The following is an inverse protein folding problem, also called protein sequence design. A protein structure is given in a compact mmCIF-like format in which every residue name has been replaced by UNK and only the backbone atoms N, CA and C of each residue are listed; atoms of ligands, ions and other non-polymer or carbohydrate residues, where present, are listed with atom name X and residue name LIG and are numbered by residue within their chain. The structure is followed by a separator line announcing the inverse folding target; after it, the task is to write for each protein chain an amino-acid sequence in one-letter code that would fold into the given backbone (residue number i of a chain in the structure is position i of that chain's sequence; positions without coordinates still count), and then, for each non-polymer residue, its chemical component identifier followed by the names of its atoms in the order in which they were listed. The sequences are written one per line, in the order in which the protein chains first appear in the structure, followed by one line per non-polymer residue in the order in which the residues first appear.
data_IF_412061274866
#
_entry.id   IF_412061274866
#
_cell.length_a   1.000
_cell.length_b   1.000
_cell.length_c   1.000
_cell.angle_alpha   90.00
_cell.angle_beta   90.00
_cell.angle_gamma   90.00
#
_symmetry.space_group_name_H-M   'P 1'
#
loop_
_entity.id
_entity.type
_entity.pdbx_description
1 polymer ?
#
# COMPACT_ATOMS: atom_id res chain seq x y z
N UNK A 1 -51.64 27.11 2.78
CA UNK A 1 -50.65 25.83 2.20
C UNK A 1 -49.23 25.78 2.59
N UNK A 2 -48.66 25.09 3.40
CA UNK A 2 -47.77 24.57 3.73
C UNK A 2 -46.55 23.76 2.99
N UNK A 3 -45.68 24.99 2.19
CA UNK A 3 -44.21 24.29 1.74
C UNK A 3 -43.99 23.86 2.09
N UNK A 4 -43.62 22.39 2.08
CA UNK A 4 -42.68 21.49 2.54
C UNK A 4 -41.94 21.42 1.67
N UNK A 5 -40.56 22.18 2.16
CA UNK A 5 -39.46 22.20 1.18
C UNK A 5 -38.90 21.00 2.09
N UNK A 6 -39.13 20.04 1.41
CA UNK A 6 -38.30 18.53 1.86
C UNK A 6 -36.99 18.85 1.02
N UNK A 7 -36.37 19.22 2.31
CA UNK A 7 -34.90 19.18 1.89
C UNK A 7 -34.61 17.58 2.35
N UNK A 8 -35.05 16.48 1.10
CA UNK A 8 -34.02 15.32 0.82
C UNK A 8 -32.65 15.41 1.28
N UNK A 9 -32.47 15.77 2.38
CA UNK A 9 -30.79 15.23 2.91
C UNK A 9 -30.49 14.28 2.14
N UNK A 10 -30.49 14.30 1.19
CA UNK A 10 -29.38 13.28 0.21
C UNK A 10 -28.09 13.02 0.58
N UNK A 11 -28.16 11.40 1.86
CA UNK A 11 -26.68 11.53 2.06
C UNK A 11 -26.07 10.45 0.69
N UNK A 12 -25.20 11.75 0.21
CA UNK A 12 -24.80 11.48 -1.30
C UNK A 12 -23.91 10.30 -0.80
N UNK A 13 -24.24 9.43 -1.47
CA UNK A 13 -23.15 8.23 -0.98
C UNK A 13 -22.15 8.20 -1.32
N UNK A 14 -20.91 7.57 -0.73
CA UNK A 14 -19.85 7.89 -0.90
C UNK A 14 -19.23 7.82 -2.48
N UNK A 15 -19.87 6.51 -3.21
CA UNK A 15 -20.23 6.05 -3.98
C UNK A 15 -20.57 7.51 -5.24
N UNK A 16 -21.10 8.08 -5.24
CA UNK A 16 -22.01 8.91 -5.83
C UNK A 16 -20.98 10.48 -5.71
N UNK A 17 -20.04 10.69 -4.96
CA UNK A 17 -19.02 11.62 -5.18
C UNK A 17 -17.78 10.82 -5.55
N UNK A 18 -17.50 9.56 -5.76
CA UNK A 18 -16.23 9.09 -6.22
C UNK A 18 -16.53 8.89 -7.76
N UNK A 19 -17.82 8.77 -8.35
CA UNK A 19 -18.35 8.51 -9.49
C UNK A 19 -18.70 10.11 -10.39
N UNK A 20 -18.91 10.65 -9.11
CA UNK A 20 -19.18 12.47 -10.19
C UNK A 20 -16.99 12.89 -10.75
N UNK A 21 -16.22 11.99 -9.16
CA UNK A 21 -14.65 12.85 -9.33
C UNK A 21 -14.37 12.06 -10.98
N UNK A 22 -14.59 10.63 -10.91
CA UNK A 22 -14.47 9.98 -11.83
C UNK A 22 -15.06 10.30 -13.08
N UNK A 23 -15.93 10.97 -13.44
CA UNK A 23 -16.72 11.18 -14.49
C UNK A 23 -16.56 12.80 -15.06
N UNK A 24 -16.01 13.64 -14.23
CA UNK A 24 -15.68 14.77 -14.44
C UNK A 24 -13.99 15.15 -14.54
N UNK A 25 -13.06 14.09 -14.17
CA UNK A 25 -11.43 13.99 -14.31
C UNK A 25 -11.17 13.03 -13.88
N UNK A 26 -11.58 11.78 -15.26
CA UNK A 26 -10.78 10.07 -15.10
C UNK A 26 -9.30 10.30 -14.94
N UNK A 27 -8.69 11.24 -15.54
CA UNK A 27 -7.15 11.24 -15.96
C UNK A 27 -6.81 11.23 -13.93
N UNK A 28 -7.56 12.92 -13.48
CA UNK A 28 -6.67 12.99 -12.86
C UNK A 28 -6.90 12.19 -10.92
N UNK A 29 -8.53 10.67 -11.28
CA UNK A 29 -8.61 10.48 -10.35
C UNK A 29 -7.87 8.81 -10.27
N UNK A 30 -7.62 8.89 -11.57
CA UNK A 30 -6.91 7.66 -12.21
C UNK A 30 -5.04 7.97 -11.38
N UNK A 31 -4.79 9.14 -11.88
CA UNK A 31 -3.22 9.63 -11.46
C UNK A 31 -2.90 8.92 -9.47
N UNK A 32 -4.30 9.75 -9.04
CA UNK A 32 -4.22 9.55 -7.36
C UNK A 32 -4.03 8.32 -7.59
N UNK A 33 -4.91 7.68 -7.65
CA UNK A 33 -5.05 6.05 -7.78
C UNK A 33 -3.67 5.38 -7.80
N UNK A 34 -2.90 5.65 -8.22
CA UNK A 34 -1.59 4.93 -9.42
C UNK A 34 -0.81 5.98 -8.31
N UNK A 35 -0.74 6.92 -7.64
CA UNK A 35 -0.08 7.53 -6.65
C UNK A 35 -0.01 6.61 -5.13
N UNK A 36 -1.14 6.60 -4.78
CA UNK A 36 -1.31 5.54 -3.43
C UNK A 36 -1.06 4.24 -3.77
N UNK A 37 -1.23 3.46 -4.81
CA UNK A 37 -0.61 2.22 -5.33
C UNK A 37 0.96 2.56 -4.96
N UNK A 38 1.08 3.32 -6.04
CA UNK A 38 3.22 3.13 -5.56
C UNK A 38 3.46 4.01 -4.26
N UNK A 39 3.34 4.86 -3.89
CA UNK A 39 3.54 4.65 -2.27
C UNK A 39 3.40 3.56 -1.10
N UNK A 40 2.10 2.95 -1.50
CA UNK A 40 2.06 1.49 -0.80
C UNK A 40 3.14 0.23 -1.45
N UNK A 41 3.62 0.57 -2.75
CA UNK A 41 4.93 -0.43 -2.87
C UNK A 41 5.78 0.09 -2.49
N UNK A 42 6.13 1.12 -2.61
CA UNK A 42 7.20 1.88 -2.10
C UNK A 42 7.84 1.40 -0.29
N UNK A 43 6.60 1.78 0.18
CA UNK A 43 6.71 1.36 1.30
C UNK A 43 6.96 -0.19 1.82
N UNK A 44 5.94 -1.12 1.31
CA UNK A 44 6.57 -2.65 1.02
C UNK A 44 7.78 -3.03 0.90
N UNK A 45 8.39 -2.25 -0.13
CA UNK A 45 9.91 -2.53 -0.58
C UNK A 45 10.78 -2.34 0.24
N UNK A 46 10.69 -0.88 0.99
CA UNK A 46 11.19 -0.53 2.03
C UNK A 46 11.29 -1.57 3.07
N UNK A 47 9.99 -1.90 3.67
CA UNK A 47 10.24 -2.88 4.48
C UNK A 47 10.95 -4.43 4.16
N UNK A 48 10.68 -5.04 3.27
CA UNK A 48 10.87 -6.02 2.40
C UNK A 48 12.58 -6.09 2.93
N UNK A 49 13.06 -4.80 2.48
CA UNK A 49 14.83 -4.74 2.67
C UNK A 49 14.98 -4.65 4.01
N UNK A 50 14.43 -4.14 4.52
CA UNK A 50 14.88 -3.76 6.35
C UNK A 50 14.52 -5.26 6.87
N UNK A 51 13.55 -6.00 6.37
CA UNK A 51 13.62 -7.20 7.19
C UNK A 51 14.96 -8.26 6.47
N UNK A 52 15.04 -8.24 5.69
CA UNK A 52 16.12 -8.73 4.83
C UNK A 52 17.54 -8.59 5.49
N UNK A 53 17.78 -7.25 5.56
CA UNK A 53 19.12 -6.78 6.19
C UNK A 53 18.80 -7.14 7.95
N UNK A 54 18.01 -7.16 8.20
CA UNK A 54 18.04 -7.55 9.82
C UNK A 54 18.12 -8.89 9.81
N UNK A 55 18.00 -9.89 8.95
CA UNK A 55 18.22 -11.55 8.56
C UNK A 55 19.67 -12.02 8.46
N UNK A 56 19.98 -10.65 7.52
CA UNK A 56 21.30 -10.67 7.16
C UNK A 56 22.46 -10.75 8.50
N UNK A 57 22.13 -9.47 9.24
CA UNK A 57 22.70 -8.81 10.24
C UNK A 57 22.41 -9.82 11.14
N UNK A 58 21.65 -10.54 11.30
CA UNK A 58 21.40 -11.65 12.42
C UNK A 58 22.16 -12.64 12.25
N UNK A 59 22.18 -13.56 10.70
CA UNK A 59 23.35 -14.16 10.09
C UNK A 59 24.68 -13.91 10.56
N UNK A 60 25.01 -13.07 10.51
CA UNK A 60 26.85 -12.05 10.77
C UNK A 60 26.67 -12.43 12.33
N UNK A 61 25.90 -12.12 13.13
CA UNK A 61 26.05 -11.75 14.77
C UNK A 61 25.70 -13.34 15.07
N UNK A 62 25.15 -14.25 15.08
CA UNK A 62 25.17 -15.18 15.57
C UNK A 62 25.91 -16.60 15.02
N UNK A 63 26.18 -16.58 13.29
CA UNK A 63 26.63 -17.57 12.50
C UNK A 63 27.87 -16.90 11.51
N UNK A 64 28.90 -16.08 12.23
CA UNK A 64 30.26 -15.41 11.40
C UNK A 64 31.08 -16.56 10.67
N UNK A 65 30.93 -17.49 10.68
CA UNK A 65 31.45 -18.27 9.98
C UNK A 65 31.06 -18.88 8.89
N UNK A 66 30.05 -18.71 9.08
CA UNK A 66 29.16 -19.61 7.39
C UNK A 66 28.83 -18.08 6.86
N UNK A 67 29.04 -17.11 7.38
CA UNK A 67 28.82 -15.57 6.58
C UNK A 67 30.33 -15.55 5.52
N UNK A 68 30.85 -15.34 6.41
CA UNK A 68 32.38 -15.52 5.60
C UNK A 68 32.82 -16.41 5.10
N UNK A 69 32.12 -17.97 5.11
CA UNK A 69 32.13 -18.84 4.06
C UNK A 69 31.77 -18.60 2.33
N UNK A 70 30.62 -18.21 2.75
CA UNK A 70 29.41 -17.49 1.95
C UNK A 70 30.00 -16.91 0.72
N UNK A 71 30.94 -15.81 1.36
CA UNK A 71 31.32 -14.51 0.80
C UNK A 71 32.80 -14.97 0.00
N UNK A 72 33.96 -15.88 0.75
CA UNK A 72 34.82 -16.68 0.03
C UNK A 72 35.27 -16.84 -0.49
N UNK A 73 33.79 -17.96 -0.85
CA UNK A 73 33.96 -18.75 -2.58
C UNK A 73 32.97 -17.86 -3.58
N UNK A 74 33.49 -17.34 -4.52
CA UNK A 74 33.00 -16.73 -5.84
C UNK A 74 31.79 -17.45 -6.17
N UNK A 75 31.69 -18.77 -6.48
CA UNK A 75 30.48 -19.16 -6.60
C UNK A 75 29.32 -19.69 -5.29
N UNK A 76 29.40 -19.87 -3.94
CA UNK A 76 28.22 -19.79 -3.33
C UNK A 76 28.19 -18.26 -3.14
N UNK A 77 29.01 -17.44 -3.24
CA UNK A 77 28.42 -15.92 -3.58
C UNK A 77 27.73 -15.35 -4.21
N UNK A 78 27.91 -16.36 -6.02
CA UNK A 78 27.03 -16.05 -6.82
C UNK A 78 25.83 -16.55 -6.56
N UNK A 79 25.69 -18.13 -6.39
CA UNK A 79 24.37 -18.53 -5.41
C UNK A 79 23.32 -17.60 -4.77
N UNK A 80 24.25 -17.06 -3.94
CA UNK A 80 23.67 -16.65 -2.46
C UNK A 80 22.66 -15.37 -3.53
N UNK A 81 23.70 -14.39 -4.34
CA UNK A 81 23.26 -13.14 -5.11
C UNK A 81 22.12 -13.44 -5.86
N UNK A 82 22.27 -14.76 -6.79
CA UNK A 82 20.90 -14.76 -7.38
C UNK A 82 19.70 -14.94 -6.95
N UNK A 83 19.96 -16.14 -5.95
CA UNK A 83 18.73 -16.46 -4.81
C UNK A 83 18.27 -15.24 -4.43
N UNK A 84 18.79 -13.79 -4.05
CA UNK A 84 18.44 -12.82 -3.19
C UNK A 84 17.61 -12.06 -4.02
N UNK A 85 18.19 -12.32 -5.61
CA UNK A 85 17.61 -11.20 -6.29
C UNK A 85 16.61 -12.00 -7.04
N UNK A 86 16.66 -13.16 -7.08
CA UNK A 86 14.98 -14.08 -7.08
C UNK A 86 13.97 -13.41 -5.96
N UNK A 87 14.41 -13.78 -4.56
CA UNK A 87 13.65 -13.26 -3.93
C UNK A 87 13.11 -11.83 -4.38
N UNK A 88 14.17 -10.60 -4.12
CA UNK A 88 13.74 -9.47 -4.53
C UNK A 88 12.94 -8.52 -4.99
N UNK A 89 13.47 -9.75 -6.83
CA UNK A 89 12.12 -9.96 -7.89
C UNK A 89 10.52 -10.23 -7.24
N UNK A 90 10.43 -11.19 -6.77
CA UNK A 90 9.32 -11.74 -6.41
C UNK A 90 8.78 -11.22 -5.35
N UNK A 91 9.17 -10.54 -4.35
CA UNK A 91 9.03 -9.31 -3.66
C UNK A 91 8.85 -8.09 -4.02
N UNK A 92 9.35 -7.59 -4.96
CA UNK A 92 8.88 -6.62 -5.96
C UNK A 92 7.33 -6.51 -6.90
N UNK A 93 7.61 -8.40 -7.54
CA UNK A 93 6.43 -8.19 -8.64
C UNK A 93 5.17 -8.41 -7.72
N UNK A 94 4.87 -9.82 -6.99
CA UNK A 94 3.61 -10.10 -6.52
C UNK A 94 3.45 -9.81 -5.54
N UNK A 95 4.75 -9.85 -4.49
CA UNK A 95 4.00 -9.40 -3.21
C UNK A 95 3.79 -7.53 -2.99
N UNK A 96 4.80 -7.47 -4.15
CA UNK A 96 4.57 -5.41 -3.97
C UNK A 96 3.26 -5.13 -4.38
N UNK A 97 2.88 -6.05 -5.98
CA UNK A 97 1.22 -5.71 -6.19
C UNK A 97 0.68 -5.40 -5.75
N UNK A 98 0.31 -6.84 -4.54
CA UNK A 98 -0.51 -7.00 -3.56
C UNK A 98 -0.24 -5.93 -2.32
N UNK A 99 0.31 -5.89 -1.91
CA UNK A 99 1.04 -4.74 -1.12
C UNK A 99 -0.09 -2.92 -1.42
N UNK A 100 0.63 -3.16 -2.45
CA UNK A 100 0.30 -1.87 -3.01
C UNK A 100 -1.23 -1.36 -3.11
N UNK A 101 -2.29 -2.63 -3.83
CA UNK A 101 -3.55 -3.22 -3.80
C UNK A 101 -4.37 -3.02 -2.53
N UNK A 102 -3.84 -3.68 -1.39
CA UNK A 102 -4.16 -3.39 0.04
C UNK A 102 -3.84 -2.11 0.89
N UNK A 103 -2.99 -1.43 0.34
CA UNK A 103 -2.88 -0.17 0.77
C UNK A 103 -3.44 0.93 0.34
N UNK A 104 -3.78 0.62 -0.78
CA UNK A 104 -4.86 1.37 -1.65
C UNK A 104 -6.38 1.41 -1.18
N UNK A 105 -6.99 0.12 -0.68
CA UNK A 105 -8.20 -0.16 -0.18
C UNK A 105 -7.95 0.18 1.36
N UNK A 106 -6.97 0.23 2.14
CA UNK A 106 -6.91 0.93 3.66
C UNK A 106 -7.01 1.87 3.85
N UNK A 107 -6.37 2.61 2.48
CA UNK A 107 -6.70 4.00 2.18
C UNK A 107 -8.39 5.05 1.69
N UNK A 108 -8.71 3.85 1.38
CA UNK A 108 -10.18 4.54 0.35
C UNK A 108 -11.25 3.88 1.79
N UNK A 109 -11.25 3.13 2.42
CA UNK A 109 -11.63 2.58 3.61
C UNK A 109 -11.38 3.96 5.04
N UNK A 110 -10.36 4.54 5.18
CA UNK A 110 -10.07 5.10 6.37
C UNK A 110 -10.61 6.61 5.59
N UNK A 111 -10.55 6.76 4.69
CA UNK A 111 -11.55 8.08 3.77
C UNK A 111 -13.00 8.25 3.86
N UNK A 112 -13.62 6.67 3.92
CA UNK A 112 -15.09 6.36 4.10
C UNK A 112 -15.58 6.49 5.56
N UNK A 113 -14.46 6.43 6.51
CA UNK A 113 -14.82 6.44 8.25
C UNK A 113 -14.75 7.40 8.33
N UNK A 114 -13.88 8.34 7.71
CA UNK A 114 -13.43 9.73 8.03
C UNK A 114 -14.74 10.14 7.62
N UNK A 115 -15.59 10.30 6.32
CA UNK A 115 -16.24 10.87 6.11
C UNK A 115 -17.47 10.72 6.51
N UNK A 116 -18.18 9.39 6.98
CA UNK A 116 -18.85 9.19 7.65
C UNK A 116 -19.17 9.70 8.93
N UNK A 117 -17.93 9.84 9.84
CA UNK A 117 -17.21 10.44 10.70
C UNK A 117 -17.73 11.79 10.90
N UNK A 118 -17.45 12.49 9.88
CA UNK A 118 -17.63 13.90 9.98
C UNK A 118 -19.06 14.39 9.69
N UNK A 119 -19.76 13.54 9.18
CA UNK A 119 -21.44 13.66 8.92
C UNK A 119 -21.87 13.13 9.80
N UNK A 120 -22.22 12.25 10.79
CA UNK A 120 -22.22 11.87 12.36
C UNK A 120 -22.13 12.49 13.00
N UNK A 121 -21.34 13.74 13.01
CA UNK A 121 -20.91 14.80 13.71
C UNK A 121 -21.59 15.98 13.47
N UNK A 122 -21.98 16.31 11.70
CA UNK A 122 -22.78 17.44 11.57
C UNK A 122 -24.00 17.52 11.48
N UNK A 123 -24.94 15.90 11.46
CA UNK A 123 -26.08 15.55 11.28
C UNK A 123 -26.51 14.64 12.21
N UNK A 124 -25.95 14.23 13.45
CA UNK A 124 -26.12 13.54 14.86
C UNK A 124 -26.52 14.24 15.66
N UNK A 125 -27.14 16.02 15.19
CA UNK A 125 -27.78 16.66 16.81
C UNK A 125 -29.72 16.56 16.06
#
# INVERSE_FOLDING_TARGET
MRKSDNYTHRKTPLWYVLESDLINNPLRFLLLLLCRFAIGWLLFQLVAIIVLGILLLGVLLFNPTAFIQAIATTEKLNHVSIVLWNTLKLCTWHYGVIAGFVFMLGCTVNKGIRQAHRLTRRYGS
#
